data_IF_023821304907
#
_entry.id   IF_023821304907
#
_cell.length_a   1.000
_cell.length_b   1.000
_cell.length_c   1.000
_cell.angle_alpha   90.00
_cell.angle_beta   90.00
_cell.angle_gamma   90.00
#
_symmetry.space_group_name_H-M   'P 1'
#
loop_
_entity.id
_entity.type
_entity.pdbx_description
1 polymer ?
#
# COMPACT_ATOMS: atom_id res chain seq x y z
N UNK A 1 34.75 68.59 -9.39
CA UNK A 1 34.99 69.24 -8.09
C UNK A 1 35.41 68.01 -7.13
N UNK A 2 36.43 67.82 -6.57
CA UNK A 2 36.72 68.18 -5.71
C UNK A 2 36.20 67.66 -4.64
N UNK A 3 36.64 66.64 -3.28
CA UNK A 3 37.52 66.16 -3.00
C UNK A 3 36.93 65.09 -1.74
N UNK A 4 37.61 64.46 -1.23
CA UNK A 4 38.45 63.95 0.02
C UNK A 4 37.97 65.02 1.43
N UNK A 5 38.49 64.33 2.56
CA UNK A 5 38.75 63.40 3.40
C UNK A 5 38.79 63.18 4.76
N UNK A 6 38.82 61.98 5.20
CA UNK A 6 39.31 61.56 6.62
C UNK A 6 38.95 62.57 7.72
N UNK A 7 38.31 61.82 9.06
CA UNK A 7 39.22 61.80 10.01
C UNK A 7 38.32 60.65 11.52
N UNK A 8 38.63 59.58 11.93
CA UNK A 8 39.41 59.47 12.85
C UNK A 8 39.05 59.91 14.64
N UNK A 9 39.35 58.71 14.92
CA UNK A 9 39.51 58.92 16.45
C UNK A 9 38.73 58.03 17.41
N UNK A 10 38.87 57.11 18.39
CA UNK A 10 38.67 56.71 19.66
C UNK A 10 38.08 55.26 20.16
N UNK A 11 39.86 54.83 20.06
CA UNK A 11 39.57 53.62 21.14
C UNK A 11 39.37 53.88 22.82
N UNK A 12 38.39 52.98 23.05
CA UNK A 12 38.44 53.15 24.40
C UNK A 12 38.19 51.63 24.56
N UNK A 13 38.65 50.83 25.54
CA UNK A 13 38.83 49.66 25.47
C UNK A 13 37.65 49.05 26.85
N UNK A 14 37.39 47.68 26.73
CA UNK A 14 36.19 47.18 27.20
C UNK A 14 36.15 46.07 27.41
N UNK A 15 36.55 45.46 29.00
CA UNK A 15 37.28 44.34 29.33
C UNK A 15 36.16 43.04 28.93
N UNK A 16 36.33 42.21 28.14
CA UNK A 16 35.63 40.76 28.42
C UNK A 16 35.73 39.79 29.47
N UNK A 17 34.20 39.83 29.81
CA UNK A 17 34.01 38.48 30.73
C UNK A 17 34.60 37.12 30.78
N UNK A 18 35.40 36.83 31.92
CA UNK A 18 35.87 35.35 31.67
C UNK A 18 34.76 34.01 31.55
N UNK A 19 35.18 32.93 31.09
CA UNK A 19 34.00 32.08 31.11
C UNK A 19 33.59 31.51 32.59
N UNK A 20 32.79 30.67 32.97
CA UNK A 20 32.43 30.23 34.66
C UNK A 20 33.62 29.18 34.32
N UNK A 21 34.35 28.64 35.61
CA UNK A 21 35.25 27.18 35.61
C UNK A 21 34.19 25.95 35.60
N UNK A 22 34.58 24.92 34.76
CA UNK A 22 33.70 23.74 34.41
C UNK A 22 33.21 23.26 36.16
N UNK A 23 32.26 22.70 36.45
CA UNK A 23 31.47 22.35 37.56
C UNK A 23 32.29 20.72 37.38
N UNK A 24 32.36 19.92 38.83
CA UNK A 24 32.51 18.76 39.40
C UNK A 24 32.34 18.09 38.17
N UNK A 25 32.80 16.58 37.99
CA UNK A 25 32.09 15.95 37.06
C UNK A 25 30.71 14.80 38.12
N UNK A 26 30.27 14.95 37.55
CA UNK A 26 28.74 13.91 38.91
C UNK A 26 29.07 12.63 39.07
N UNK A 27 28.87 12.33 40.14
CA UNK A 27 29.14 11.07 40.88
C UNK A 27 28.83 9.67 39.99
N UNK A 28 29.81 8.76 40.11
CA UNK A 28 29.86 7.60 39.62
C UNK A 28 28.73 6.73 39.11
N UNK A 29 27.95 6.84 40.41
CA UNK A 29 26.30 5.98 40.44
C UNK A 29 25.52 5.92 39.60
N UNK A 30 25.56 7.90 38.92
CA UNK A 30 24.87 8.41 37.78
C UNK A 30 24.97 7.63 36.39
N UNK A 31 26.69 7.68 36.59
CA UNK A 31 27.05 6.70 34.97
C UNK A 31 26.76 5.26 35.00
N UNK A 32 27.09 4.28 36.52
CA UNK A 32 26.23 3.20 36.21
C UNK A 32 24.99 2.97 36.25
N UNK A 33 24.24 4.22 36.41
CA UNK A 33 22.58 3.92 35.75
C UNK A 33 22.79 4.37 34.71
N UNK A 34 22.98 5.08 33.79
CA UNK A 34 22.91 5.43 32.86
C UNK A 34 23.43 4.08 31.36
N UNK A 35 24.58 3.31 32.15
CA UNK A 35 24.90 1.98 31.46
C UNK A 35 23.91 0.64 31.95
N UNK A 36 23.30 0.53 32.75
CA UNK A 36 22.85 -0.65 33.61
C UNK A 36 21.02 -0.23 32.53
N UNK A 37 20.29 0.94 32.33
CA UNK A 37 19.41 1.61 31.71
C UNK A 37 19.96 1.47 29.79
N UNK A 38 21.29 0.94 29.90
CA UNK A 38 21.81 0.62 28.44
C UNK A 38 20.66 0.41 27.57
N UNK A 39 20.60 1.07 26.46
CA UNK A 39 19.15 1.08 25.33
C UNK A 39 18.35 0.05 25.44
N UNK A 40 17.30 -0.91 26.30
CA UNK A 40 16.12 -1.14 25.38
C UNK A 40 16.17 -0.08 24.69
N UNK A 41 16.27 0.14 23.44
CA UNK A 41 15.74 1.05 22.87
C UNK A 41 14.40 -0.46 22.00
N UNK A 42 13.22 -0.08 22.54
CA UNK A 42 11.94 -1.17 21.80
C UNK A 42 12.48 -0.13 20.47
N UNK A 43 12.99 -0.96 19.64
CA UNK A 43 11.98 -0.50 18.17
C UNK A 43 10.84 -0.92 18.19
N UNK A 44 10.58 0.57 18.63
CA UNK A 44 8.65 0.53 18.29
C UNK A 44 8.86 0.85 16.53
N UNK A 45 9.09 -0.13 16.01
CA UNK A 45 9.11 -0.43 14.31
C UNK A 45 7.12 -0.18 14.23
N UNK A 46 7.38 1.41 14.08
CA UNK A 46 5.38 1.92 14.60
C UNK A 46 5.33 1.77 12.74
N UNK A 47 5.85 1.19 11.52
CA UNK A 47 5.55 1.19 11.02
C UNK A 47 5.44 -0.32 9.74
N UNK A 48 5.73 -1.07 10.56
CA UNK A 48 5.28 -2.80 9.61
C UNK A 48 3.86 -2.57 9.03
N UNK A 49 3.53 -1.99 7.97
CA UNK A 49 2.54 -2.47 7.16
C UNK A 49 2.48 -3.94 6.70
N UNK A 50 3.54 -4.83 7.17
CA UNK A 50 3.82 -6.02 6.78
C UNK A 50 4.19 -6.88 7.81
N UNK A 51 3.55 -8.43 8.53
CA UNK A 51 4.07 -9.12 9.67
C UNK A 51 4.55 -10.11 8.98
N UNK A 52 5.58 -10.54 9.46
CA UNK A 52 6.18 -11.69 9.26
C UNK A 52 6.74 -12.58 10.51
N UNK A 53 5.94 -13.78 10.78
CA UNK A 53 6.19 -14.40 12.71
C UNK A 53 6.31 -16.22 12.04
N UNK A 54 6.65 -16.71 13.03
CA UNK A 54 6.71 -18.27 13.07
C UNK A 54 5.55 -18.95 14.49
N UNK A 55 4.94 -19.77 14.26
CA UNK A 55 4.44 -20.34 15.53
C UNK A 55 5.25 -20.63 16.07
N UNK A 56 6.24 -21.84 15.67
CA UNK A 56 7.53 -22.34 16.76
C UNK A 56 8.26 -21.32 18.05
N UNK A 57 7.82 -20.48 18.10
CA UNK A 57 8.71 -19.35 18.74
C UNK A 57 7.85 -19.70 19.91
N UNK A 58 6.67 -20.40 20.19
CA UNK A 58 5.91 -20.47 21.14
C UNK A 58 5.84 -21.90 22.26
N UNK A 59 5.71 -21.87 23.63
CA UNK A 59 6.13 -23.37 23.91
C UNK A 59 4.90 -24.26 23.93
N UNK A 60 4.67 -25.30 23.25
CA UNK A 60 3.12 -26.24 22.93
C UNK A 60 2.27 -26.24 23.39
N UNK A 61 2.78 -26.17 24.73
CA UNK A 61 1.52 -26.62 25.86
C UNK A 61 1.30 -25.09 26.43
N UNK A 62 1.57 -24.33 26.12
CA UNK A 62 0.51 -22.98 26.18
C UNK A 62 -0.56 -22.07 24.55
N UNK A 63 -1.60 -22.63 24.81
CA UNK A 63 -2.56 -22.29 23.99
C UNK A 63 -2.73 -20.47 23.88
N UNK A 64 -1.28 -19.92 23.49
CA UNK A 64 -0.83 -18.58 23.34
C UNK A 64 -1.54 -18.36 21.97
N UNK A 65 -2.48 -16.81 22.38
CA UNK A 65 -2.79 -15.93 20.79
C UNK A 65 -1.72 -14.69 21.11
N UNK A 66 -1.32 -15.01 19.96
CA UNK A 66 -0.34 -13.72 19.48
C UNK A 66 -1.35 -12.31 19.04
N UNK A 67 -0.67 -11.18 19.14
CA UNK A 67 -1.05 -10.37 18.77
C UNK A 67 -0.17 -9.28 18.04
N UNK A 68 -0.90 -9.61 16.53
CA UNK A 68 -0.26 -8.79 15.32
C UNK A 68 -0.98 -7.16 15.49
N UNK A 69 -0.43 -5.99 15.68
CA UNK A 69 -0.33 -5.28 15.61
C UNK A 69 -0.09 -4.37 14.01
N UNK A 70 -0.61 -3.44 13.15
CA UNK A 70 -0.29 -3.27 11.68
C UNK A 70 -1.19 -1.72 11.61
N UNK A 71 -0.22 -0.97 11.15
CA UNK A 71 -0.86 0.41 11.07
C UNK A 71 -0.78 1.03 9.84
N UNK A 72 -1.50 0.29 8.95
CA UNK A 72 -1.46 0.63 7.55
C UNK A 72 -2.75 0.08 6.91
N UNK A 73 -3.04 0.86 5.80
CA UNK A 73 -4.35 1.26 4.81
C UNK A 73 -4.34 -0.31 4.03
N UNK A 74 -2.98 -0.56 3.71
CA UNK A 74 -2.30 -1.90 2.91
C UNK A 74 -0.86 -2.88 3.30
N UNK A 75 -1.21 -4.10 3.43
CA UNK A 75 -0.20 -5.05 3.87
C UNK A 75 -0.09 -6.38 3.46
N UNK A 76 0.75 -7.23 4.32
CA UNK A 76 0.63 -8.59 4.53
C UNK A 76 0.87 -8.64 5.81
N UNK A 77 0.03 -10.63 5.93
CA UNK A 77 0.91 -11.03 7.03
C UNK A 77 1.08 -12.87 6.89
N UNK A 78 2.32 -13.12 6.93
CA UNK A 78 3.22 -14.52 6.67
C UNK A 78 3.36 -15.21 7.92
N UNK A 79 2.52 -16.17 8.16
CA UNK A 79 2.93 -16.76 9.49
C UNK A 79 3.33 -18.33 9.22
N UNK A 80 4.65 -18.72 9.21
CA UNK A 80 5.15 -20.02 8.74
C UNK A 80 4.84 -20.63 10.36
N UNK A 81 4.95 -22.02 9.93
CA UNK A 81 4.75 -22.94 11.14
C UNK A 81 3.20 -22.99 12.16
N UNK A 82 2.14 -22.40 11.45
CA UNK A 82 0.76 -21.78 12.37
C UNK A 82 0.76 -22.78 13.54
N UNK A 83 0.73 -22.03 15.08
CA UNK A 83 0.50 -23.23 15.82
C UNK A 83 -0.22 -21.97 16.84
N UNK A 84 -1.39 -22.77 17.52
CA UNK A 84 -2.50 -21.75 18.12
C UNK A 84 -3.42 -20.67 17.22
N UNK A 85 -3.17 -19.66 17.89
CA UNK A 85 -3.80 -18.53 16.98
C UNK A 85 -2.89 -17.08 17.06
N UNK A 86 -3.28 -16.55 16.06
CA UNK A 86 -3.01 -14.89 15.98
C UNK A 86 -4.61 -14.02 15.98
N UNK A 87 -4.39 -13.02 16.76
CA UNK A 87 -5.33 -11.62 16.90
C UNK A 87 -4.76 -10.39 15.74
N UNK A 88 -4.99 -10.27 14.87
CA UNK A 88 -4.79 -9.09 13.73
C UNK A 88 -5.57 -7.94 13.64
N UNK A 89 -4.58 -6.67 14.66
CA UNK A 89 -5.28 -5.59 14.80
C UNK A 89 -5.02 -5.10 13.66
N UNK A 90 -5.88 -4.44 13.07
CA UNK A 90 -5.44 -2.98 11.93
C UNK A 90 -5.91 -1.67 11.93
N UNK A 91 -5.33 -0.54 11.96
CA UNK A 91 -5.56 0.59 11.96
C UNK A 91 -5.15 1.21 10.62
N UNK A 92 -6.18 1.98 9.98
CA UNK A 92 -5.19 3.27 9.16
C UNK A 92 -4.23 4.09 9.27
N UNK A 93 -3.53 4.32 8.86
CA UNK A 93 -2.14 5.61 9.12
C UNK A 93 -2.65 7.00 9.43
N UNK A 94 -4.05 6.95 9.67
CA UNK A 94 -5.15 8.59 9.08
C UNK A 94 -5.64 8.86 10.18
N UNK A 95 -5.09 10.05 10.82
CA UNK A 95 -5.61 10.62 12.04
C UNK A 95 -6.91 10.53 12.75
N UNK A 96 -8.19 10.32 11.32
CA UNK A 96 -9.36 10.40 11.25
C UNK A 96 -10.10 9.86 10.43
N UNK A 97 -10.47 8.38 11.09
CA UNK A 97 -11.56 7.79 10.48
C UNK A 97 -13.18 8.21 10.42
N UNK A 98 -13.30 9.02 9.90
CA UNK A 98 -14.33 9.78 9.82
C UNK A 98 -15.43 9.52 8.89
N UNK A 99 -15.30 7.95 8.70
CA UNK A 99 -16.40 6.93 7.69
C UNK A 99 -15.93 5.66 7.96
N UNK A 100 -17.25 4.61 7.94
CA UNK A 100 -16.45 3.39 8.33
C UNK A 100 -15.28 2.70 7.27
N UNK A 101 -14.37 1.77 7.88
CA UNK A 101 -13.49 1.05 7.50
C UNK A 101 -14.29 -0.46 7.05
N UNK A 102 -14.08 -0.73 5.70
CA UNK A 102 -14.32 -1.69 5.18
C UNK A 102 -12.74 -2.84 4.93
N UNK A 103 -12.62 -3.72 5.23
CA UNK A 103 -11.14 -4.91 5.54
C UNK A 103 -12.02 -5.72 4.47
N UNK A 104 -10.85 -5.94 3.20
CA UNK A 104 -10.88 -6.72 2.22
C UNK A 104 -9.52 -7.76 2.32
N UNK A 105 -9.46 -9.09 2.52
CA UNK A 105 -8.21 -9.87 2.32
C UNK A 105 -8.55 -10.83 1.41
N UNK A 106 -7.20 -10.87 0.94
CA UNK A 106 -7.00 -11.83 -0.53
C UNK A 106 -5.61 -12.73 0.24
N UNK A 107 -6.30 -14.21 0.63
CA UNK A 107 -5.10 -14.93 0.48
C UNK A 107 -3.68 -15.32 -0.34
N UNK A 108 -2.61 -15.48 0.18
CA UNK A 108 -1.17 -15.33 -0.72
C UNK A 108 -1.49 -16.96 -1.73
N UNK A 109 -0.66 -17.12 -2.67
CA UNK A 109 -0.69 -18.30 -3.26
C UNK A 109 -0.38 -19.25 -2.32
N UNK A 110 -0.42 -20.06 -2.72
CA UNK A 110 0.09 -21.61 -1.65
C UNK A 110 -0.22 -21.09 -0.08
N UNK A 111 -0.87 -20.34 0.25
CA UNK A 111 -1.37 -19.95 1.49
C UNK A 111 -1.73 -21.35 2.14
N UNK A 112 -1.62 -21.94 3.70
CA UNK A 112 -1.81 -23.29 4.21
C UNK A 112 -1.65 -22.94 5.73
N UNK A 113 -2.10 -24.23 6.37
CA UNK A 113 -1.50 -24.75 8.08
C UNK A 113 -2.85 -23.70 8.89
N UNK A 114 -3.59 -22.71 8.27
CA UNK A 114 -4.72 -21.88 9.26
C UNK A 114 -6.23 -21.17 8.85
N UNK A 115 -6.86 -21.15 9.05
CA UNK A 115 -8.39 -20.58 9.06
C UNK A 115 -8.58 -19.33 9.57
N UNK A 116 -9.29 -18.36 8.75
CA UNK A 116 -8.93 -17.10 9.12
C UNK A 116 -10.69 -16.26 9.07
N UNK A 117 -10.90 -16.08 10.15
CA UNK A 117 -12.43 -15.86 11.08
C UNK A 117 -12.23 -14.67 11.44
N UNK A 118 -13.54 -13.76 11.48
CA UNK A 118 -14.09 -12.55 11.70
C UNK A 118 -14.65 -12.68 13.81
N UNK A 119 -13.89 -12.13 13.92
CA UNK A 119 -14.14 -12.40 15.74
C UNK A 119 -14.66 -11.07 16.20
N UNK A 120 -16.03 -11.63 16.53
CA UNK A 120 -16.62 -10.31 17.41
C UNK A 120 -17.78 -10.48 18.43
N UNK A 121 -17.52 -10.11 19.86
CA UNK A 121 -17.53 -10.50 21.06
C UNK A 121 -17.53 -12.19 21.43
N UNK A 122 -16.50 -12.80 21.48
CA UNK A 122 -16.32 -14.02 20.96
C UNK A 122 -16.64 -15.00 20.59
N UNK A 123 -17.47 -14.56 19.39
CA UNK A 123 -18.07 -15.23 18.29
C UNK A 123 -17.68 -15.08 17.12
N UNK A 124 -16.77 -16.25 16.63
CA UNK A 124 -15.84 -16.61 15.29
C UNK A 124 -16.97 -17.13 14.02
N UNK A 125 -17.16 -16.18 12.91
CA UNK A 125 -17.53 -16.52 11.91
C UNK A 125 -16.25 -16.49 10.86
N UNK A 126 -16.50 -18.17 10.44
CA UNK A 126 -15.36 -18.28 9.36
C UNK A 126 -15.08 -17.54 8.18
N UNK A 127 -14.06 -16.84 7.54
CA UNK A 127 -14.00 -16.16 6.16
C UNK A 127 -13.35 -16.96 4.84
N UNK A 128 -12.26 -17.55 5.80
CA UNK A 128 -11.28 -18.40 4.54
C UNK A 128 -10.90 -19.71 5.52
N UNK A 129 -11.32 -20.63 4.79
CA UNK A 129 -10.93 -22.36 5.49
C UNK A 129 -9.71 -22.58 4.72
N UNK A 130 -8.95 -23.22 5.78
CA UNK A 130 -7.43 -23.99 5.09
C UNK A 130 -7.87 -24.96 4.32
N UNK A 131 -7.09 -24.85 3.26
CA UNK A 131 -7.23 -26.22 2.09
C UNK A 131 -8.26 -25.83 1.42
N UNK A 132 -9.10 -24.81 1.07
CA UNK A 132 -10.01 -24.46 0.72
C UNK A 132 -9.18 -23.28 -0.74
N UNK A 133 -9.69 -23.40 -2.11
CA UNK A 133 -9.04 -22.52 -2.40
C UNK A 133 -9.63 -21.45 -2.01
N UNK A 134 -10.64 -20.97 -1.67
CA UNK A 134 -11.26 -19.93 -1.47
C UNK A 134 -12.53 -18.73 -2.57
N UNK A 135 -13.24 -17.96 -1.80
CA UNK A 135 -13.75 -17.85 -2.97
C UNK A 135 -12.69 -16.69 -3.91
N UNK A 136 -13.40 -16.61 -4.88
CA UNK A 136 -12.47 -16.26 -6.52
C UNK A 136 -12.39 -14.97 -6.31
N UNK A 137 -13.14 -13.89 -5.34
CA UNK A 137 -13.26 -12.96 -5.27
C UNK A 137 -12.45 -12.69 -3.84
N UNK A 138 -12.11 -11.09 -3.23
CA UNK A 138 -11.43 -11.36 -1.53
C UNK A 138 -12.51 -11.18 -0.79
N UNK A 139 -13.04 -11.43 0.58
CA UNK A 139 -13.94 -11.31 1.15
C UNK A 139 -13.60 -9.94 1.95
N UNK A 140 -14.59 -9.18 1.73
CA UNK A 140 -14.63 -7.77 2.08
C UNK A 140 -15.82 -7.67 3.34
N UNK A 141 -15.19 -7.03 4.40
CA UNK A 141 -16.33 -6.68 5.74
C UNK A 141 -16.32 -5.58 6.19
N UNK A 142 -17.04 -4.82 6.99
CA UNK A 142 -16.85 -3.47 7.89
C UNK A 142 -15.95 -4.00 9.21
N UNK A 143 -15.48 -2.74 9.33
CA UNK A 143 -14.28 -3.04 10.71
C UNK A 143 -15.12 -2.84 11.94
N UNK A 144 -16.50 -2.32 11.86
CA UNK A 144 -17.22 -2.47 12.97
C UNK A 144 -17.83 -3.58 13.26
N UNK A 145 -17.65 -4.70 12.56
CA UNK A 145 -18.33 -6.00 12.07
C UNK A 145 -17.45 -7.32 13.26
N UNK A 146 -16.04 -6.74 13.40
CA UNK A 146 -15.26 -7.64 14.23
C UNK A 146 -13.48 -7.57 14.20
N UNK A 147 -13.09 -8.66 14.39
CA UNK A 147 -11.21 -8.33 14.45
C UNK A 147 -11.25 -9.39 13.81
N UNK A 148 -10.16 -9.48 13.01
CA UNK A 148 -9.05 -10.64 12.31
C UNK A 148 -8.50 -11.58 13.82
N UNK A 149 -9.08 -13.11 13.13
CA UNK A 149 -8.87 -13.76 14.36
C UNK A 149 -8.23 -15.01 13.23
N UNK A 150 -6.94 -15.93 13.70
CA UNK A 150 -6.35 -16.74 12.70
C UNK A 150 -6.08 -17.76 13.59
N UNK A 151 -6.78 -18.98 13.25
CA UNK A 151 -6.11 -20.01 13.82
C UNK A 151 -5.67 -21.52 13.12
N UNK A 152 -4.61 -21.70 13.19
CA UNK A 152 -3.64 -23.05 13.10
C UNK A 152 -4.62 -23.87 13.57
N UNK A 153 -4.44 -24.76 11.62
CA UNK A 153 -5.31 -26.36 11.72
C UNK A 153 -4.29 -27.42 12.10
N UNK A 154 -5.14 -27.95 13.38
CA UNK A 154 -4.36 -29.24 13.64
C UNK A 154 -3.29 -29.87 12.62
N UNK A 155 -2.41 -30.16 13.26
CA UNK A 155 -1.04 -31.23 12.06
C UNK A 155 -0.63 -31.97 12.06
N UNK A 156 -0.64 -33.25 11.38
CA UNK A 156 -0.62 -34.67 12.20
C UNK A 156 0.95 -34.84 11.57
N UNK A 157 1.74 -34.30 10.83
CA UNK A 157 2.58 -34.03 9.66
C UNK A 157 4.11 -33.21 10.75
N UNK A 158 4.90 -33.10 10.22
CA UNK A 158 5.81 -32.10 10.77
C UNK A 158 6.31 -31.34 9.25
N UNK A 159 5.58 -31.20 8.31
CA UNK A 159 5.47 -30.70 7.24
C UNK A 159 5.46 -28.74 7.05
N UNK A 160 6.18 -28.21 6.69
CA UNK A 160 6.59 -26.69 6.62
C UNK A 160 5.07 -26.24 5.88
N UNK A 161 4.37 -25.66 6.46
CA UNK A 161 3.35 -25.12 6.23
C UNK A 161 3.63 -23.55 6.60
N UNK A 162 2.83 -22.07 5.44
CA UNK A 162 2.85 -21.05 5.50
C UNK A 162 1.68 -20.41 5.54
N UNK A 163 0.79 -19.86 6.60
CA UNK A 163 -0.29 -19.28 6.27
C UNK A 163 -0.17 -17.55 5.78
N UNK A 164 -0.57 -17.41 5.04
CA UNK A 164 -0.40 -15.85 4.49
C UNK A 164 -1.61 -14.78 3.74
N UNK A 165 -2.00 -13.69 3.81
CA UNK A 165 -3.03 -12.98 3.25
C UNK A 165 -2.33 -11.69 2.95
N UNK A 166 -3.05 -10.82 2.36
CA UNK A 166 -3.42 -9.31 1.92
C UNK A 166 -4.43 -8.60 2.33
N UNK A 167 -3.84 -7.80 2.88
CA UNK A 167 -5.30 -6.76 3.66
C UNK A 167 -5.20 -5.84 3.36
N UNK A 168 -6.45 -5.04 3.17
CA UNK A 168 -6.51 -3.53 2.21
C UNK A 168 -7.93 -3.12 3.10
N UNK A 169 -7.69 -1.54 3.40
CA UNK A 169 -8.97 -1.11 4.39
C UNK A 169 -9.14 0.31 3.37
N UNK A 170 -10.10 0.25 3.17
CA UNK A 170 -10.83 1.40 2.32
C UNK A 170 -12.01 1.79 2.62
N UNK A 171 -12.13 3.41 2.86
CA UNK A 171 -13.29 4.16 3.35
C UNK A 171 -14.40 4.17 2.76
N UNK A 172 -14.69 3.48 1.62
CA UNK A 172 -15.91 2.77 0.95
C UNK A 172 -16.69 1.65 2.20
N UNK A 173 -18.28 1.54 1.74
CA UNK A 173 -18.63 0.92 2.53
C UNK A 173 -18.71 -0.53 2.23
N UNK A 174 -18.73 -1.97 2.92
CA UNK A 174 -18.72 -3.25 3.28
C UNK A 174 -20.12 -3.02 2.50
N UNK A 175 -20.37 -3.73 1.01
CA UNK A 175 -21.62 -3.99 -0.06
C UNK A 175 -21.39 -4.51 -1.10
N UNK A 176 -22.49 -5.52 -1.55
CA UNK A 176 -22.59 -6.17 -2.69
C UNK A 176 -21.63 -5.39 -3.79
N UNK A 177 -21.65 -4.07 -4.31
CA UNK A 177 -21.30 -3.32 -4.62
C UNK A 177 -19.07 -3.53 -4.80
N UNK A 178 -18.91 -4.40 -4.76
CA UNK A 178 -17.45 -4.73 -4.77
C UNK A 178 -16.89 -4.53 -5.90
N UNK A 179 -17.83 -3.99 -7.10
CA UNK A 179 -17.63 -3.58 -8.50
C UNK A 179 -17.15 -1.92 -8.53
N UNK A 180 -17.40 -1.60 -7.08
CA UNK A 180 -16.94 0.08 -6.38
C UNK A 180 -15.36 0.09 -6.41
N UNK A 181 -14.29 -0.49 -6.64
CA UNK A 181 -12.94 -0.62 -6.99
C UNK A 181 -12.54 -0.29 -8.34
N UNK A 182 -13.32 -1.44 -9.62
CA UNK A 182 -13.61 -1.39 -10.71
C UNK A 182 -14.28 0.01 -11.28
N UNK A 183 -13.22 0.77 -12.00
CA UNK A 183 -14.46 1.79 -13.16
C UNK A 183 -15.72 1.13 -13.89
N UNK A 184 -16.57 1.52 -13.50
CA UNK A 184 -17.92 1.00 -14.57
C UNK A 184 -17.40 0.94 -16.15
N UNK A 185 -17.71 -0.12 -16.70
CA UNK A 185 -17.63 -0.91 -18.00
C UNK A 185 -17.75 0.33 -19.27
N UNK A 186 -17.94 1.55 -18.90
CA UNK A 186 -17.96 3.25 -19.61
C UNK A 186 -16.73 3.57 -20.46
N UNK A 187 -16.94 4.03 -21.66
CA UNK A 187 -15.86 5.22 -21.31
C UNK A 187 -15.47 6.47 -20.31
N UNK A 188 -14.52 6.72 -20.23
CA UNK A 188 -14.32 8.04 -19.36
C UNK A 188 -14.69 9.33 -19.70
N UNK A 189 -15.61 10.09 -19.42
CA UNK A 189 -15.94 11.73 -19.78
C UNK A 189 -14.61 12.26 -19.85
N UNK A 190 -14.56 13.31 -20.25
CA UNK A 190 -13.16 14.20 -20.47
C UNK A 190 -12.56 14.54 -18.88
N UNK A 191 -13.78 15.03 -17.79
CA UNK A 191 -13.13 15.44 -16.80
C UNK A 191 -12.79 14.25 -16.13
N UNK A 192 -13.52 13.07 -15.92
CA UNK A 192 -12.79 11.56 -15.35
C UNK A 192 -11.50 11.80 -15.57
N UNK A 193 -11.14 11.65 -17.19
CA UNK A 193 -9.99 11.48 -17.68
C UNK A 193 -8.69 12.77 -17.17
N UNK A 194 -9.15 13.97 -16.87
CA UNK A 194 -8.32 14.96 -16.42
C UNK A 194 -7.79 14.37 -15.08
N UNK A 195 -8.96 14.32 -14.24
CA UNK A 195 -8.76 13.55 -12.95
C UNK A 195 -7.90 12.69 -12.43
N UNK A 196 -8.34 11.79 -13.07
CA UNK A 196 -7.77 10.08 -13.26
C UNK A 196 -6.08 10.25 -13.42
N UNK A 197 -5.96 10.90 -14.22
CA UNK A 197 -3.92 11.42 -14.30
C UNK A 197 -3.36 12.07 -13.25
N UNK A 198 -4.81 12.59 -12.50
CA UNK A 198 -3.19 13.18 -11.47
C UNK A 198 -3.81 12.38 -10.05
N UNK A 199 -4.75 11.99 -10.05
CA UNK A 199 -4.76 10.68 -8.32
C UNK A 199 -4.63 9.46 -8.71
N UNK A 200 -4.76 9.12 -9.88
CA UNK A 200 -4.69 7.42 -9.90
C UNK A 200 -3.18 7.07 -9.49
N UNK A 201 -3.10 5.55 -9.45
CA UNK A 201 -1.47 5.38 -8.53
C UNK A 201 -0.69 4.68 -9.41
N UNK A 202 -1.44 4.27 -10.54
CA UNK A 202 -0.20 4.25 -12.11
C UNK A 202 -1.21 5.21 -13.22
N UNK A 203 -0.14 5.80 -13.83
CA UNK A 203 -0.64 6.33 -15.27
C UNK A 203 0.64 6.05 -16.63
N UNK A 204 0.22 5.25 -17.32
CA UNK A 204 1.17 4.77 -18.34
C UNK A 204 0.67 5.25 -19.57
N UNK A 205 1.69 5.31 -20.97
CA UNK A 205 1.07 5.07 -21.82
C UNK A 205 2.01 3.87 -22.65
N UNK A 206 0.87 3.14 -23.44
CA UNK A 206 1.83 2.14 -24.26
C UNK A 206 0.39 1.90 -25.13
N UNK A 207 0.62 0.27 -25.55
CA UNK A 207 -0.13 -0.61 -26.64
C UNK A 207 -0.25 -1.57 -25.94
N UNK A 208 -1.67 -2.71 -26.11
CA UNK A 208 -2.03 -3.91 -25.37
C UNK A 208 -1.69 -4.61 -26.56
N UNK A 209 -0.39 -5.51 -25.56
CA UNK A 209 -0.01 -6.52 -26.74
C UNK A 209 -0.96 -8.17 -26.87
N UNK A 210 -1.28 -8.11 -25.61
CA UNK A 210 -2.53 -9.65 -25.44
C UNK A 210 -3.32 -9.21 -24.69
N UNK A 211 -4.93 -9.98 -24.56
CA UNK A 211 -5.67 -10.26 -23.31
C UNK A 211 -6.02 -11.07 -23.32
N UNK A 212 -5.75 -11.71 -22.25
CA UNK A 212 -6.43 -12.93 -21.28
C UNK A 212 -7.99 -13.10 -20.78
N UNK A 213 -8.59 -13.72 -21.14
CA UNK A 213 -9.83 -13.57 -19.80
C UNK A 213 -10.09 -14.60 -19.30
N UNK A 214 -10.17 -14.47 -17.76
CA UNK A 214 -10.11 -15.09 -16.72
C UNK A 214 -11.70 -15.45 -16.63
N UNK A 215 -12.73 -16.60 -16.69
CA UNK A 215 -14.18 -16.41 -16.40
C UNK A 215 -13.96 -16.90 -15.28
N UNK A 216 -13.46 -17.50 -14.33
CA UNK A 216 -13.09 -18.20 -12.91
C UNK A 216 -13.55 -17.06 -12.11
N UNK A 217 -12.71 -16.22 -12.37
CA UNK A 217 -12.69 -15.04 -11.67
C UNK A 217 -13.55 -13.59 -12.08
N UNK A 218 -13.97 -14.01 -13.49
CA UNK A 218 -14.69 -12.92 -13.85
C UNK A 218 -13.97 -11.36 -14.18
N UNK A 219 -12.81 -11.88 -14.30
CA UNK A 219 -11.71 -10.73 -14.55
C UNK A 219 -11.23 -10.82 -16.26
N UNK A 220 -10.68 -9.55 -16.91
CA UNK A 220 -9.51 -10.09 -17.84
C UNK A 220 -8.30 -9.00 -17.64
N UNK A 221 -7.24 -9.56 -18.16
CA UNK A 221 -5.97 -9.06 -17.94
C UNK A 221 -5.22 -8.64 -19.45
N UNK A 222 -5.14 -7.42 -19.38
CA UNK A 222 -4.61 -6.58 -20.42
C UNK A 222 -3.04 -6.79 -20.41
N UNK A 223 -2.34 -7.59 -20.81
CA UNK A 223 -1.05 -7.68 -21.61
C UNK A 223 -0.44 -6.05 -22.12
N UNK A 224 0.03 -5.27 -21.35
CA UNK A 224 0.78 -4.20 -21.95
C UNK A 224 2.13 -3.63 -22.08
N UNK A 225 2.71 -2.99 -23.58
CA UNK A 225 3.29 -2.95 -23.47
C UNK A 225 3.33 -1.25 -23.33
N UNK A 226 4.47 -0.58 -22.41
CA UNK A 226 4.02 0.80 -21.82
C UNK A 226 5.74 1.58 -22.80
N UNK A 227 5.49 2.82 -23.10
CA UNK A 227 6.08 3.01 -24.16
C UNK A 227 6.68 4.61 -23.54
N UNK A 228 5.58 4.74 -22.08
CA UNK A 228 5.92 5.94 -21.26
C UNK A 228 5.22 5.55 -20.20
N UNK A 229 6.30 5.57 -18.80
CA UNK A 229 5.53 5.71 -17.77
C UNK A 229 5.53 7.06 -16.65
N UNK A 230 4.44 8.00 -16.71
CA UNK A 230 4.23 9.38 -15.93
C UNK A 230 4.18 8.69 -14.48
N UNK A 231 3.95 7.73 -14.23
CA UNK A 231 3.61 7.55 -12.58
C UNK A 231 2.93 6.17 -12.05
N UNK A 232 3.99 5.71 -10.93
CA UNK A 232 3.51 3.99 -10.78
C UNK A 232 4.00 4.02 -9.11
N UNK A 233 2.47 3.81 -8.23
CA UNK A 233 2.89 3.87 -6.92
C UNK A 233 3.96 2.53 -6.82
N UNK A 234 3.27 1.14 -7.06
CA UNK A 234 3.82 0.48 -7.38
C UNK A 234 4.61 -0.35 -8.26
N UNK A 235 5.45 -1.01 -8.16
CA UNK A 235 6.68 -1.87 -9.16
C UNK A 235 6.09 -2.63 -9.72
N UNK A 236 5.01 -2.56 -10.74
CA UNK A 236 3.99 -3.60 -11.44
C UNK A 236 4.40 -3.13 -13.05
N UNK A 237 4.97 -1.69 -13.21
CA UNK A 237 5.31 -2.02 -14.82
C UNK A 237 7.13 -1.92 -14.30
N UNK A 238 7.41 -2.97 -15.40
CA UNK A 238 8.57 -3.49 -14.57
C UNK A 238 9.63 -3.13 -16.41
N UNK A 239 10.97 -2.71 -16.74
CA UNK A 239 11.45 -2.84 -17.38
C UNK A 239 11.86 -3.87 -18.77
N UNK A 240 11.25 -3.80 -20.29
CA UNK A 240 11.26 -4.86 -20.53
C UNK A 240 12.73 -5.45 -21.41
N UNK A 241 13.05 -6.71 -21.26
CA UNK A 241 14.88 -7.31 -21.53
C UNK A 241 14.70 -7.01 -23.01
N UNK A 242 15.75 -6.29 -23.48
CA UNK A 242 16.28 -5.55 -24.91
C UNK A 242 15.98 -4.42 -24.95
N UNK A 243 15.59 -3.63 -23.38
CA UNK A 243 15.73 -1.79 -23.70
C UNK A 243 14.10 -1.59 -24.74
N UNK A 244 13.97 -0.39 -24.40
CA UNK A 244 12.47 0.24 -25.24
C UNK A 244 11.20 0.24 -24.52
N UNK A 245 11.21 0.00 -23.11
CA UNK A 245 9.94 0.49 -22.89
C UNK A 245 10.05 -0.48 -21.08
N UNK A 246 8.58 -0.56 -20.75
CA UNK A 246 8.39 -1.34 -19.42
C UNK A 246 7.37 -2.42 -20.44
N UNK A 247 7.18 -3.44 -19.58
CA UNK A 247 5.76 -4.59 -19.59
C UNK A 247 5.11 -4.35 -18.31
N UNK A 248 3.95 -5.02 -18.49
CA UNK A 248 3.13 -4.72 -17.32
C UNK A 248 1.57 -5.52 -17.81
N UNK A 249 0.69 -5.87 -16.60
CA UNK A 249 -0.76 -6.03 -16.34
C UNK A 249 -1.16 -5.20 -15.99
N UNK A 250 -2.42 -5.35 -16.47
CA UNK A 250 -3.77 -4.36 -15.87
C UNK A 250 -5.10 -5.21 -16.10
N UNK A 251 -5.20 -5.25 -15.11
CA UNK A 251 -6.70 -6.25 -14.94
C UNK A 251 -8.08 -5.11 -14.91
N UNK A 252 -9.38 -5.98 -15.11
CA UNK A 252 -10.47 -5.44 -15.65
C UNK A 252 -11.49 -6.24 -15.29
N UNK A 253 -12.63 -5.90 -15.42
CA UNK A 253 -13.79 -6.92 -15.16
C UNK A 253 -14.18 -7.28 -16.84
N UNK A 254 -14.67 -8.93 -16.57
CA UNK A 254 -14.98 -9.87 -18.00
C UNK A 254 -16.18 -8.94 -18.41
N UNK A 255 -16.81 -8.52 -18.09
CA UNK A 255 -18.04 -7.81 -18.45
C UNK A 255 -17.40 -6.73 -19.59
N UNK A 256 -16.63 -6.04 -18.81
CA UNK A 256 -16.08 -4.60 -20.09
C UNK A 256 -15.55 -5.53 -21.22
N UNK A 257 -15.89 -6.69 -21.52
CA UNK A 257 -15.34 -7.27 -22.94
C UNK A 257 -14.01 -6.60 -23.61
N UNK A 258 -13.36 -6.22 -23.12
CA UNK A 258 -12.33 -5.64 -23.23
C UNK A 258 -11.18 -6.85 -24.70
N UNK A 259 -10.89 -6.05 -25.87
CA UNK A 259 -10.32 -7.02 -26.94
C UNK A 259 -9.05 -6.39 -27.38
N UNK A 260 -7.80 -7.26 -27.95
CA UNK A 260 -7.09 -6.47 -28.55
C UNK A 260 -7.20 -5.43 -29.06
N UNK A 261 -6.42 -4.09 -29.14
CA UNK A 261 -6.85 -2.78 -30.11
C UNK A 261 -5.90 -2.82 -30.57
N UNK A 262 -5.33 -1.92 -31.85
CA UNK A 262 -4.03 -1.48 -32.21
C UNK A 262 -4.01 0.20 -31.91
N UNK A 263 -3.44 0.49 -31.61
CA UNK A 263 -2.95 1.79 -31.08
C UNK A 263 -2.35 2.24 -29.92
N UNK A 264 -1.65 3.72 -29.64
CA UNK A 264 -1.40 3.86 -28.31
C UNK A 264 -3.11 4.28 -27.53
N UNK A 265 -2.64 4.06 -25.95
CA UNK A 265 -3.70 4.44 -24.95
C UNK A 265 -3.03 4.99 -23.79
N UNK A 266 -3.45 6.26 -23.12
CA UNK A 266 -3.15 5.95 -21.53
C UNK A 266 -3.89 5.07 -20.85
N UNK A 267 -3.48 4.31 -20.00
CA UNK A 267 -4.05 3.64 -19.05
C UNK A 267 -4.03 4.58 -17.32
N UNK A 268 -4.98 4.07 -16.74
CA UNK A 268 -4.55 4.69 -15.44
C UNK A 268 -5.65 3.93 -14.87
N UNK A 269 -5.17 3.89 -13.35
CA UNK A 269 -6.11 3.32 -12.40
C UNK A 269 -5.35 2.85 -11.12
N UNK A 270 -5.64 2.05 -10.35
CA UNK A 270 -5.17 1.76 -8.96
C UNK A 270 -4.68 0.82 -8.62
N UNK A 271 -4.27 0.62 -7.35
CA UNK A 271 -3.61 -0.88 -6.74
C UNK A 271 -4.82 -1.32 -5.87
N UNK A 272 -4.80 -2.36 -6.61
CA UNK A 272 -5.73 -3.50 -5.58
C UNK A 272 -4.69 -5.35 -5.22
N UNK A 273 -4.87 -5.16 -4.04
CA UNK A 273 -3.82 -6.63 -3.80
C UNK A 273 -2.59 -6.47 -4.57
N UNK A 274 -1.96 -5.26 -4.93
CA UNK A 274 -0.77 -5.00 -4.88
C UNK A 274 -0.87 -5.70 -6.92
N UNK A 275 -2.11 -6.09 -7.59
CA UNK A 275 -2.36 -5.61 -9.18
C UNK A 275 -2.98 -4.31 -9.44
N UNK A 276 -2.81 -4.10 -10.87
CA UNK A 276 -3.27 -2.91 -11.14
C UNK A 276 -4.56 -3.36 -11.95
N UNK A 277 -5.44 -2.49 -11.97
CA UNK A 277 -6.50 -2.56 -11.99
C UNK A 277 -7.07 -1.03 -12.67
N UNK A 278 -7.68 -1.30 -13.77
CA UNK A 278 -7.82 -0.11 -14.82
C UNK A 278 -8.96 0.59 -14.43
N UNK A 279 -8.69 1.65 -14.28
CA UNK A 279 -9.96 3.26 -14.31
C UNK A 279 -10.11 3.50 -15.56
N UNK A 280 -9.00 4.37 -16.47
CA UNK A 280 -9.78 5.28 -17.50
C UNK A 280 -8.81 4.33 -19.03
N UNK A 281 -8.81 4.23 -19.74
CA UNK A 281 -8.23 3.96 -21.47
C UNK A 281 -8.49 4.47 -22.24
N UNK A 282 -8.90 5.85 -22.14
CA UNK A 282 -8.57 6.65 -23.47
C UNK A 282 -7.84 6.36 -24.72
N UNK A 283 -8.15 6.26 -25.91
CA UNK A 283 -7.01 6.60 -27.05
C UNK A 283 -5.59 8.04 -26.20
N UNK A 284 -4.47 7.55 -26.73
CA UNK A 284 -3.68 8.54 -26.11
C UNK A 284 -3.82 9.66 -26.97
N UNK A 285 -3.87 10.16 -28.44
CA UNK A 285 -4.29 11.27 -29.27
C UNK A 285 -5.42 12.10 -28.87
N UNK A 286 -6.96 11.32 -28.20
CA UNK A 286 -8.13 12.09 -27.53
C UNK A 286 -7.53 12.80 -26.43
N UNK A 287 -7.10 11.87 -25.43
CA UNK A 287 -6.81 12.61 -23.94
C UNK A 287 -5.40 14.03 -24.42
N UNK A 288 -4.63 13.46 -25.33
CA UNK A 288 -3.55 15.07 -26.27
C UNK A 288 -4.32 16.23 -26.19
N UNK A 289 -5.65 15.63 -27.52
CA UNK A 289 -6.61 16.84 -27.04
C UNK A 289 -7.54 17.33 -26.05
N UNK A 290 -8.37 16.61 -25.45
CA UNK A 290 -8.23 16.80 -24.13
C UNK A 290 -8.10 18.13 -23.20
N UNK A 291 -6.80 17.36 -22.90
CA UNK A 291 -5.46 17.98 -21.95
C UNK A 291 -4.98 19.28 -22.10
N UNK A 292 -4.86 19.62 -23.71
CA UNK A 292 -4.58 20.86 -24.31
C UNK A 292 -5.35 21.40 -24.12
N UNK A 293 -6.87 21.48 -24.18
CA UNK A 293 -8.18 22.31 -24.62
C UNK A 293 -7.96 22.87 -22.78
N UNK A 294 -7.91 21.46 -21.89
CA UNK A 294 -8.01 21.74 -20.61
C UNK A 294 -6.52 22.90 -19.81
N UNK A 295 -5.26 22.67 -20.45
CA UNK A 295 -4.32 23.38 -20.30
C UNK A 295 -4.70 25.19 -20.82
N UNK A 296 -4.90 25.18 -22.16
CA UNK A 296 -5.19 26.21 -22.97
C UNK A 296 -6.48 27.40 -21.47
N UNK A 297 -6.98 26.91 -21.04
CA UNK A 297 -8.15 27.19 -20.23
C UNK A 297 -7.88 27.34 -19.15
N UNK A 298 -6.75 27.14 -18.42
CA UNK A 298 -6.37 27.19 -16.96
C UNK A 298 -6.87 26.06 -16.02
N UNK A 299 -7.95 24.83 -16.83
CA UNK A 299 -8.81 23.76 -15.95
C UNK A 299 -7.98 22.60 -15.82
N UNK A 300 -7.19 22.34 -16.29
CA UNK A 300 -5.93 21.13 -16.18
C UNK A 300 -5.74 21.28 -13.87
N UNK A 301 -5.78 20.06 -13.96
CA UNK A 301 -6.16 19.62 -12.34
C UNK A 301 -4.55 19.48 -11.98
N UNK A 302 -3.65 19.11 -12.81
CA UNK A 302 -1.98 18.49 -12.59
C UNK A 302 -1.15 18.92 -13.59
N UNK A 303 -0.33 18.91 -13.95
CA UNK A 303 0.62 19.18 -14.95
C UNK A 303 1.67 17.66 -15.69
N UNK A 304 1.25 17.65 -16.64
CA UNK A 304 2.13 16.24 -17.15
C UNK A 304 2.52 16.07 -18.23
N UNK A 305 3.96 15.87 -18.66
CA UNK A 305 4.07 16.02 -19.82
C UNK A 305 3.54 14.94 -20.83
N UNK A 306 2.94 15.32 -22.04
CA UNK A 306 2.31 14.68 -22.91
C UNK A 306 2.78 15.13 -24.01
N UNK A 307 4.23 14.61 -24.16
CA UNK A 307 5.10 14.13 -25.78
C UNK A 307 4.99 12.93 -25.16
#
# INVERSE_FOLDING_TARGET
MRGAAWAAGGRSGQLWPRPPAPGPPPPPLLLLLAVLLGGAGAQYSSDLCSWKGSGLTHEAHRKEVEQVYLRCSAGTVEWAYPTGALIVNLRPNTLSPSRPLTLCIKPLRNSSGASIYLEKTGELRLLLRDGDPGPSRAPCFGLEQGGLFVEATPQQDIGRRTTGFQYELTSRRAGPDLHGLSAPCRPCSHTEVLLAVCTSDFVVRGSIQDVTHEPERQESVIHLHVSRLYRQKSRVFRPAPGGGGWRGRVSTLLECGVRPGRGEFLFTGHMHFGEAWLGCAPRFKDFQRVYRDAEERGLNPCEVGTE
#
